data_IF_782672595000
#
_entry.id   IF_782672595000
#
_cell.length_a   1.000
_cell.length_b   1.000
_cell.length_c   1.000
_cell.angle_alpha   90.00
_cell.angle_beta   90.00
_cell.angle_gamma   90.00
#
_symmetry.space_group_name_H-M   'P 1'
#
loop_
_entity.id
_entity.type
_entity.pdbx_description
1 polymer ?
#
# COMPACT_ATOMS: atom_id res chain seq x y z
N UNK A 1 -4.36 2.48 -15.09
CA UNK A 1 -3.76 1.49 -13.57
C UNK A 1 -3.01 0.47 -13.73
N UNK A 2 -1.58 0.56 -13.12
CA UNK A 2 -0.66 -0.76 -13.08
C UNK A 2 -1.20 -2.08 -12.31
N UNK A 3 -1.21 -3.45 -12.17
CA UNK A 3 -1.42 -4.38 -11.22
C UNK A 3 -0.02 -4.30 -10.54
N UNK A 4 -0.14 -4.82 -9.27
CA UNK A 4 1.27 -4.75 -7.93
C UNK A 4 2.21 -5.39 -8.69
N UNK A 5 3.77 -4.93 -8.57
CA UNK A 5 4.85 -5.51 -9.00
C UNK A 5 5.10 -6.58 -7.64
N UNK A 6 4.81 -6.94 -7.08
CA UNK A 6 5.20 -7.68 -6.03
C UNK A 6 4.55 -9.21 -6.23
N UNK A 7 3.64 -9.50 -7.19
CA UNK A 7 3.48 -10.53 -7.50
C UNK A 7 4.38 -11.50 -8.01
N UNK A 8 4.43 -12.67 -7.81
CA UNK A 8 5.09 -13.39 -8.38
C UNK A 8 4.25 -15.04 -9.15
N UNK A 9 2.97 -14.90 -8.76
CA UNK A 9 2.61 -15.92 -9.82
C UNK A 9 0.98 -15.14 -10.43
N UNK A 10 0.43 -15.38 -11.22
CA UNK A 10 -0.43 -14.90 -12.37
C UNK A 10 -1.34 -16.33 -12.85
N UNK A 11 -2.47 -16.32 -11.99
CA UNK A 11 -3.57 -17.22 -12.74
C UNK A 11 -4.75 -16.33 -12.99
N UNK A 12 -4.81 -16.13 -14.06
CA UNK A 12 -6.54 -15.10 -14.09
C UNK A 12 -8.03 -15.82 -14.46
N UNK A 13 -8.42 -15.08 -13.73
CA UNK A 13 -9.93 -15.68 -13.15
C UNK A 13 -11.09 -15.36 -14.34
N UNK A 14 -11.41 -16.05 -15.00
CA UNK A 14 -12.46 -15.50 -15.70
C UNK A 14 -13.99 -15.00 -15.14
N UNK A 15 -14.05 -14.79 -13.98
CA UNK A 15 -14.82 -14.73 -12.76
C UNK A 15 -14.53 -13.61 -12.69
N UNK A 16 -14.62 -12.12 -13.10
CA UNK A 16 -14.08 -11.26 -13.51
C UNK A 16 -15.34 -10.36 -14.07
N UNK A 17 -15.44 -9.09 -14.04
CA UNK A 17 -15.98 -7.91 -14.79
C UNK A 17 -15.17 -6.64 -14.84
N UNK A 18 -15.85 -5.94 -15.84
CA UNK A 18 -15.11 -4.54 -15.84
C UNK A 18 -15.46 -3.41 -14.92
N UNK A 19 -14.33 -2.81 -14.32
CA UNK A 19 -14.25 -1.62 -13.29
C UNK A 19 -14.91 -0.97 -13.48
N UNK A 20 -15.52 -0.07 -13.03
CA UNK A 20 -16.41 1.02 -13.22
C UNK A 20 -16.23 2.43 -12.35
N UNK A 21 -15.47 2.17 -11.05
CA UNK A 21 -15.62 2.74 -10.23
C UNK A 21 -13.70 3.13 -9.94
N UNK A 22 -13.04 4.06 -9.25
CA UNK A 22 -11.88 3.80 -8.76
C UNK A 22 -12.09 3.56 -7.56
N UNK A 23 -10.47 3.21 -7.44
CA UNK A 23 -9.82 2.03 -6.58
C UNK A 23 -9.90 3.18 -4.89
N UNK A 24 -10.87 2.93 -4.17
CA UNK A 24 -10.66 3.49 -3.30
C UNK A 24 -11.08 2.65 -1.63
N UNK A 25 -11.19 1.23 -1.83
CA UNK A 25 -11.37 0.73 -0.98
C UNK A 25 -10.82 -0.73 -0.99
N UNK A 26 -10.64 -1.26 0.37
CA UNK A 26 -9.62 -2.85 0.40
C UNK A 26 -10.29 -3.62 1.32
N UNK A 27 -10.54 -4.75 0.56
CA UNK A 27 -10.93 -5.90 1.41
C UNK A 27 -10.84 -6.90 1.22
N UNK A 28 -10.33 -7.34 2.96
CA UNK A 28 -9.28 -8.69 3.13
C UNK A 28 -10.05 -9.68 3.47
N UNK A 29 -10.21 -10.47 3.01
CA UNK A 29 -10.85 -12.08 2.86
C UNK A 29 -9.83 -13.14 3.45
N UNK A 30 -9.86 -14.49 3.70
CA UNK A 30 -9.38 -15.53 4.26
C UNK A 30 -9.71 -16.50 3.46
N UNK A 31 -8.74 -16.94 2.93
CA UNK A 31 -9.32 -18.69 2.43
C UNK A 31 -9.89 -19.74 2.96
N UNK A 32 -10.10 -19.68 3.97
CA UNK A 32 -10.83 -21.13 5.15
C UNK A 32 -9.15 -21.97 5.54
N UNK A 33 -8.92 -21.60 4.96
CA UNK A 33 -7.50 -22.70 4.92
C UNK A 33 -6.18 -22.73 4.57
N UNK A 34 -5.35 -23.44 4.49
CA UNK A 34 -3.69 -23.46 3.68
C UNK A 34 -3.69 -24.09 2.62
N UNK A 35 -4.48 -22.69 1.87
CA UNK A 35 -4.20 -23.23 0.66
C UNK A 35 -3.01 -22.26 0.02
N UNK A 36 -2.38 -23.30 -1.06
CA UNK A 36 -1.54 -22.46 -1.85
C UNK A 36 -2.16 -21.57 -2.93
N UNK A 37 -1.41 -20.13 -3.24
CA UNK A 37 -1.78 -19.50 -4.23
C UNK A 37 -2.18 -19.94 -5.67
N UNK A 38 -1.48 -21.53 -5.96
CA UNK A 38 -1.78 -21.93 -7.18
C UNK A 38 -2.85 -22.44 -6.98
N UNK A 39 -3.18 -23.39 -5.83
CA UNK A 39 -4.33 -23.80 -6.04
C UNK A 39 -5.73 -23.05 -5.39
N UNK A 40 -5.65 -21.66 -5.08
CA UNK A 40 -6.64 -20.40 -4.92
C UNK A 40 -7.13 -20.49 -6.43
N UNK A 41 -5.71 -20.55 -7.41
CA UNK A 41 -6.19 -19.83 -8.54
C UNK A 41 -6.37 -20.66 -9.35
N UNK A 42 -6.74 -22.33 -8.90
CA UNK A 42 -7.18 -23.27 -9.99
C UNK A 42 -9.00 -23.61 -9.55
N UNK A 43 -8.82 -22.82 -8.17
CA UNK A 43 -10.23 -22.85 -8.12
C UNK A 43 -11.38 -21.65 -8.37
N UNK A 44 -10.43 -20.64 -9.01
CA UNK A 44 -11.11 -18.88 -8.84
C UNK A 44 -10.98 -19.20 -11.15
N UNK A 45 -9.72 -20.38 -11.67
CA UNK A 45 -10.27 -20.20 -12.92
C UNK A 45 -11.30 -21.03 -13.32
N UNK A 46 -11.96 -21.75 -12.54
CA UNK A 46 -13.36 -22.42 -12.74
C UNK A 46 -14.44 -21.37 -13.43
N UNK A 47 -15.34 -21.42 -14.50
CA UNK A 47 -15.85 -20.36 -14.72
C UNK A 47 -17.33 -20.58 -14.18
N UNK A 48 -17.40 -21.89 -13.44
CA UNK A 48 -18.39 -22.27 -12.28
C UNK A 48 -18.60 -22.15 -10.92
N UNK A 49 -17.40 -21.48 -10.41
CA UNK A 49 -17.27 -21.13 -9.23
C UNK A 49 -18.19 -20.01 -9.26
N UNK A 50 -17.94 -18.86 -10.02
CA UNK A 50 -18.87 -17.47 -10.35
C UNK A 50 -18.15 -16.94 -8.74
N UNK A 51 -16.89 -16.21 -8.44
CA UNK A 51 -15.88 -16.14 -7.35
C UNK A 51 -14.33 -15.57 -7.28
N UNK A 52 -14.24 -14.73 -7.54
CA UNK A 52 -12.71 -14.66 -7.90
C UNK A 52 -12.20 -13.54 -6.65
N UNK A 53 -10.84 -13.02 -6.51
CA UNK A 53 -10.14 -12.16 -5.61
C UNK A 53 -9.29 -11.91 -7.03
N UNK A 54 -9.07 -10.20 -6.60
CA UNK A 54 -7.68 -9.70 -7.23
C UNK A 54 -6.49 -10.30 -6.91
N UNK A 55 -6.07 -10.87 -6.04
CA UNK A 55 -5.11 -11.10 -4.94
C UNK A 55 -5.38 -12.09 -4.07
N UNK A 56 -4.19 -13.18 -3.89
CA UNK A 56 -4.04 -14.12 -2.67
C UNK A 56 -2.66 -14.00 -2.35
N UNK A 57 -2.65 -14.49 -1.13
CA UNK A 57 -1.34 -14.43 -0.71
C UNK A 57 -1.11 -15.99 0.48
N UNK A 58 -0.24 -16.49 -0.03
CA UNK A 58 0.24 -18.05 0.55
C UNK A 58 0.43 -17.95 1.69
N UNK A 59 0.61 -18.72 2.89
CA UNK A 59 1.06 -19.14 4.19
C UNK A 59 2.90 -18.59 4.10
N UNK A 60 3.41 -19.17 2.69
CA UNK A 60 4.52 -19.01 2.41
C UNK A 60 5.13 -17.60 2.36
N UNK A 61 4.09 -16.40 2.28
CA UNK A 61 4.25 -15.21 2.14
C UNK A 61 4.09 -14.61 0.45
N UNK A 62 3.91 -15.57 -0.53
CA UNK A 62 3.85 -15.37 -1.78
C UNK A 62 2.68 -14.46 -1.99
N UNK A 63 2.50 -13.59 -3.58
CA UNK A 63 1.56 -13.43 -3.76
C UNK A 63 0.93 -13.41 -5.19
N UNK A 64 0.08 -13.60 -5.70
CA UNK A 64 -0.67 -14.22 -6.50
C UNK A 64 -1.41 -12.69 -6.99
N UNK A 65 -1.95 -12.77 -8.33
CA UNK A 65 -2.67 -12.29 -9.18
C UNK A 65 -3.62 -13.09 -9.51
N UNK A 66 -5.04 -12.82 -9.58
CA UNK A 66 -6.51 -13.85 -10.28
C UNK A 66 -7.39 -12.81 -10.79
N UNK A 67 -7.38 -11.91 -10.44
CA UNK A 67 -7.95 -10.40 -11.28
C UNK A 67 -7.15 -9.28 -11.49
N UNK A 68 -7.13 -8.55 -12.59
CA UNK A 68 -6.41 -7.19 -12.80
C UNK A 68 -6.69 -6.21 -12.12
N UNK A 69 -6.46 -5.38 -11.24
CA UNK A 69 -7.11 -4.08 -10.57
C UNK A 69 -7.67 -3.33 -11.70
N UNK A 70 -8.01 -3.48 -12.93
CA UNK A 70 -8.68 -2.98 -13.48
C UNK A 70 -10.17 -3.26 -14.53
N UNK A 71 -9.93 -4.56 -13.52
CA UNK A 71 -10.93 -5.39 -13.26
C UNK A 71 -11.66 -5.51 -11.97
N UNK A 72 -13.24 -5.56 -11.99
CA UNK A 72 -13.79 -5.95 -10.32
C UNK A 72 -13.61 -7.26 -10.70
N UNK A 73 -13.33 -7.80 -9.29
CA UNK A 73 -13.56 -9.03 -9.10
C UNK A 73 -15.02 -10.01 -8.52
N UNK A 74 -15.22 -10.89 -8.24
CA UNK A 74 -16.45 -11.39 -7.62
C UNK A 74 -16.20 -11.99 -6.21
N UNK A 75 -15.74 -11.22 -5.22
CA UNK A 75 -15.28 -11.43 -4.15
C UNK A 75 -15.90 -11.59 -2.49
N UNK A 76 -16.89 -10.11 -2.46
CA UNK A 76 -17.49 -9.79 -1.50
C UNK A 76 -19.21 -10.29 -1.04
N UNK A 77 -19.52 -11.03 -2.10
CA UNK A 77 -20.75 -11.05 -2.58
C UNK A 77 -22.02 -9.19 -2.57
N UNK A 78 -20.89 -8.53 -3.01
CA UNK A 78 -21.22 -7.42 -3.13
C UNK A 78 -20.58 -6.65 -4.16
N UNK A 79 -21.18 -6.41 -5.51
CA UNK A 79 -21.15 -5.91 -6.58
C UNK A 79 -20.76 -4.32 -6.43
N UNK A 80 -21.13 -3.28 -5.75
CA UNK A 80 -20.73 -2.40 -5.39
C UNK A 80 -19.35 -1.80 -4.79
N UNK A 81 -19.18 -2.95 -3.80
CA UNK A 81 -18.18 -2.83 -2.98
C UNK A 81 -17.10 -3.38 -3.60
N UNK A 82 -17.10 -4.65 -4.65
CA UNK A 82 -16.02 -4.95 -5.22
C UNK A 82 -15.77 -4.49 -6.54
N UNK A 83 -16.37 -3.00 -6.76
CA UNK A 83 -16.08 -2.18 -8.09
C UNK A 83 -15.47 -1.21 -7.26
N UNK A 84 -15.26 -1.05 -6.11
CA UNK A 84 -14.64 0.04 -5.68
C UNK A 84 -13.49 -0.87 -4.54
N UNK A 85 -13.48 -1.63 -4.80
CA UNK A 85 -12.37 -2.63 -3.99
C UNK A 85 -11.05 -3.26 -4.56
N UNK A 86 -9.97 -3.26 -4.19
CA UNK A 86 -8.91 -4.28 -4.49
C UNK A 86 -9.51 -5.54 -3.04
N UNK A 87 -9.37 -6.88 -3.69
CA UNK A 87 -9.92 -8.11 -2.98
C UNK A 87 -8.82 -8.57 -2.89
N UNK A 88 -8.50 -9.19 -1.29
CA UNK A 88 -7.14 -9.80 -1.33
C UNK A 88 -7.78 -11.28 -0.40
N UNK A 89 -7.33 -11.90 -1.14
CA UNK A 89 -7.59 -13.40 -0.09
C UNK A 89 -6.27 -14.23 0.47
N UNK A 90 -6.31 -14.00 2.68
CA UNK A 90 -5.56 -14.69 2.55
C UNK A 90 -5.22 -15.99 3.02
N UNK A 91 -4.28 -17.14 2.96
CA UNK A 91 -3.92 -18.22 3.14
C UNK A 91 -4.49 -18.41 5.01
N UNK A 92 -4.72 -19.39 5.59
CA UNK A 92 -5.07 -19.55 6.79
C UNK A 92 -3.82 -20.52 7.14
N UNK A 93 -2.96 -20.80 8.39
CA UNK A 93 -2.31 -22.04 9.24
C UNK A 93 -3.17 -22.69 9.40
N UNK A 94 -4.66 -22.34 9.76
CA UNK A 94 -5.20 -23.59 9.84
C UNK A 94 -6.97 -23.38 9.29
N UNK A 95 -7.64 -24.26 8.86
CA UNK A 95 -9.15 -24.49 8.68
C UNK A 95 -10.12 -24.08 9.15
N UNK A 96 -10.05 -23.65 10.50
CA UNK A 96 -10.71 -23.37 11.80
C UNK A 96 -10.51 -21.98 12.29
N UNK A 97 -11.53 -21.73 13.32
CA UNK A 97 -11.43 -20.34 14.16
C UNK A 97 -10.12 -20.23 14.97
N UNK A 98 -9.54 -19.43 15.07
CA UNK A 98 -9.70 -17.73 14.47
C UNK A 98 -9.29 -17.34 12.94
N UNK A 99 -8.87 -18.60 12.25
CA UNK A 99 -8.64 -18.73 11.01
C UNK A 99 -7.07 -17.54 10.98
N UNK A 100 -5.92 -18.33 11.67
CA UNK A 100 -4.90 -17.37 11.56
C UNK A 100 -4.04 -17.77 10.10
N UNK A 101 -3.44 -16.81 10.23
CA UNK A 101 -2.24 -16.62 9.08
C UNK A 101 -0.80 -16.80 9.42
N UNK A 102 0.09 -16.90 8.42
CA UNK A 102 1.59 -16.94 8.83
C UNK A 102 1.79 -15.23 9.25
N UNK A 103 3.10 -15.20 9.72
CA UNK A 103 3.68 -14.19 9.45
C UNK A 103 3.98 -13.91 8.35
N UNK A 104 4.84 -14.20 7.72
CA UNK A 104 4.65 -14.12 6.21
C UNK A 104 3.75 -13.93 5.27
N UNK A 105 2.46 -14.10 5.44
CA UNK A 105 1.66 -13.72 5.18
C UNK A 105 1.13 -12.30 5.31
N UNK A 106 1.08 -11.96 6.95
CA UNK A 106 0.66 -11.00 7.23
C UNK A 106 1.76 -9.84 6.70
N UNK A 107 3.16 -9.80 6.32
CA UNK A 107 4.36 -9.37 6.81
C UNK A 107 3.62 -8.68 5.17
N UNK A 108 3.44 -9.79 4.24
CA UNK A 108 3.11 -9.57 2.47
C UNK A 108 1.81 -8.77 2.41
N UNK A 109 0.62 -9.11 3.58
CA UNK A 109 -0.47 -8.49 3.10
C UNK A 109 -0.02 -6.86 3.50
N UNK A 110 0.65 -6.76 4.47
CA UNK A 110 1.36 -5.06 4.59
C UNK A 110 1.70 -4.28 3.39
N UNK A 111 2.60 -5.33 2.78
CA UNK A 111 3.48 -4.66 1.57
C UNK A 111 2.24 -4.81 0.28
N UNK A 112 1.87 -5.67 0.46
CA UNK A 112 1.13 -5.61 -0.87
C UNK A 112 -0.51 -4.50 -0.93
N UNK A 113 -1.03 -4.48 0.79
CA UNK A 113 -1.83 -3.13 0.78
C UNK A 113 -1.10 -1.83 0.77
N UNK A 114 0.10 -1.37 1.24
CA UNK A 114 0.68 -0.46 1.16
C UNK A 114 0.92 -0.12 -0.36
N UNK A 115 1.23 -0.84 -1.45
CA UNK A 115 1.58 -1.02 -3.10
C UNK A 115 0.45 -0.59 -3.50
N UNK A 116 -0.90 -1.16 -3.03
CA UNK A 116 -2.21 -1.11 -3.52
C UNK A 116 -2.37 0.81 -3.21
N UNK A 117 -2.31 0.98 -1.82
CA UNK A 117 -2.59 2.23 -1.77
C UNK A 117 -1.83 3.42 -2.53
N UNK A 118 -0.76 3.20 -2.16
CA UNK A 118 0.19 3.94 -2.80
C UNK A 118 0.07 4.50 -4.15
N UNK A 119 -0.44 3.18 -5.36
CA UNK A 119 -0.56 3.42 -7.16
C UNK A 119 -2.28 3.92 -7.18
N UNK A 120 -3.21 3.88 -5.84
CA UNK A 120 -4.31 4.03 -6.52
C UNK A 120 -4.84 5.32 -5.53
N UNK A 121 -3.50 6.07 -4.77
CA UNK A 121 -3.73 7.01 -4.82
C UNK A 121 -4.86 7.44 -2.88
N UNK A 122 -4.96 5.92 -2.99
CA UNK A 122 -5.47 5.97 -1.56
C UNK A 122 -4.08 6.83 -0.68
N UNK A 123 -4.28 7.89 0.30
CA UNK A 123 -3.58 8.79 1.20
C UNK A 123 -3.44 8.03 2.80
N UNK A 124 -4.87 7.21 2.97
CA UNK A 124 -4.60 6.75 4.36
C UNK A 124 -5.83 5.70 4.14
N UNK A 125 -5.38 4.57 5.22
CA UNK A 125 -6.39 3.68 5.49
C UNK A 125 -6.79 3.73 6.55
N UNK A 126 -8.60 3.65 6.31
CA UNK A 126 -9.23 4.15 7.19
C UNK A 126 -10.02 2.82 8.32
N UNK A 127 -10.23 2.55 9.28
CA UNK A 127 -10.78 1.62 9.68
C UNK A 127 -11.61 1.93 10.97
N UNK A 128 -12.87 1.74 11.33
CA UNK A 128 -13.57 2.25 12.73
C UNK A 128 -14.37 0.51 13.09
N UNK A 129 -14.25 -0.28 11.61
CA UNK A 129 -14.79 -1.60 12.36
C UNK A 129 -16.83 -1.38 12.32
N UNK A 130 -16.95 -0.65 11.82
CA UNK A 130 -18.42 -0.20 11.72
C UNK A 130 -19.19 -0.34 10.54
N UNK A 131 -20.21 -1.30 10.01
CA UNK A 131 -20.27 -1.86 8.89
C UNK A 131 -21.63 -0.58 8.54
N UNK A 132 -22.41 0.16 9.45
CA UNK A 132 -23.20 1.45 8.78
C UNK A 132 -21.97 2.70 7.92
N UNK A 133 -20.34 2.85 7.84
CA UNK A 133 -19.92 3.38 7.48
C UNK A 133 -19.29 2.87 5.78
N UNK A 134 -19.75 1.70 5.27
CA UNK A 134 -19.26 1.66 4.21
C UNK A 134 -20.03 2.43 3.36
N UNK A 135 -19.12 2.44 1.85
CA UNK A 135 -19.17 3.61 1.01
C UNK A 135 -18.88 5.00 1.60
N UNK A 136 -18.67 5.66 3.01
CA UNK A 136 -18.44 6.81 3.57
C UNK A 136 -16.58 6.96 3.66
N UNK A 137 -15.58 6.69 2.23
CA UNK A 137 -14.49 6.00 2.17
C UNK A 137 -13.31 7.29 2.46
N UNK A 138 -13.65 8.34 2.76
CA UNK A 138 -13.31 9.44 4.16
C UNK A 138 -13.46 9.39 5.66
N UNK A 139 -14.41 8.48 5.67
CA UNK A 139 -14.21 7.52 7.50
C UNK A 139 -13.99 6.38 7.54
N UNK A 140 -14.28 5.14 6.85
CA UNK A 140 -13.68 4.17 6.62
C UNK A 140 -13.43 3.25 5.06
N UNK A 141 -12.36 2.98 4.59
CA UNK A 141 -12.07 2.60 3.41
C UNK A 141 -11.72 1.31 3.26
N UNK A 142 -11.75 0.57 4.40
CA UNK A 142 -11.32 -1.01 4.77
C UNK A 142 -13.08 -1.71 4.68
N UNK A 143 -13.70 -3.00 4.50
CA UNK A 143 -14.66 -3.59 4.46
C UNK A 143 -14.20 -5.28 4.70
N UNK A 144 -14.85 -5.57 5.00
CA UNK A 144 -14.88 -7.31 5.02
C UNK A 144 -16.05 -7.80 4.68
N UNK A 145 -16.33 -9.27 4.02
CA UNK A 145 -16.95 -10.51 3.41
C UNK A 145 -18.21 -10.15 4.40
N UNK A 146 -17.94 -10.54 5.92
CA UNK A 146 -19.41 -10.48 6.83
C UNK A 146 -19.93 -9.53 6.85
N UNK A 147 -19.82 -8.39 6.25
CA UNK A 147 -20.70 -7.22 6.16
C UNK A 147 -21.67 -7.64 5.08
N UNK A 148 -21.75 -8.41 3.93
CA UNK A 148 -22.03 -8.25 3.13
C UNK A 148 -23.10 -9.64 2.68
N UNK A 149 -22.52 -10.91 3.82
CA UNK A 149 -23.01 -11.58 3.75
C UNK A 149 -22.96 -12.70 4.86
N UNK A 150 -23.64 -13.44 5.14
CA UNK A 150 -23.39 -14.21 6.12
C UNK A 150 -21.97 -15.55 6.16
N UNK A 151 -21.39 -15.06 6.41
CA UNK A 151 -20.20 -15.66 6.64
C UNK A 151 -18.79 -15.12 7.52
N UNK A 152 -17.84 -16.20 8.09
CA UNK A 152 -17.09 -16.20 9.33
C UNK A 152 -15.63 -14.81 8.54
N UNK A 153 -15.25 -15.00 7.12
CA UNK A 153 -14.59 -14.31 6.76
C UNK A 153 -14.43 -12.52 6.94
N UNK A 154 -13.63 -12.68 7.56
CA UNK A 154 -11.70 -12.44 6.91
C UNK A 154 -11.40 -13.52 8.17
N UNK A 155 -12.08 -14.34 9.01
CA UNK A 155 -11.63 -15.00 10.57
C UNK A 155 -11.74 -13.64 11.64
N UNK A 156 -11.66 -13.96 12.66
CA UNK A 156 -11.41 -13.33 13.76
C UNK A 156 -9.93 -12.85 13.94
N UNK A 157 -8.92 -13.69 13.41
CA UNK A 157 -7.71 -13.20 13.19
C UNK A 157 -7.39 -11.82 12.67
N UNK A 158 -7.78 -11.94 11.49
CA UNK A 158 -7.23 -10.68 10.30
C UNK A 158 -8.55 -9.70 10.93
N UNK A 159 -9.83 -10.18 11.04
CA UNK A 159 -10.54 -8.37 11.66
C UNK A 159 -10.00 -8.11 12.78
N UNK A 160 -9.92 -8.38 13.86
CA UNK A 160 -9.61 -7.83 15.11
C UNK A 160 -7.89 -7.32 14.88
N UNK A 161 -7.38 -7.34 13.85
CA UNK A 161 -6.17 -7.18 13.27
C UNK A 161 -5.82 -5.67 12.29
N UNK A 162 -7.01 -5.34 11.60
CA UNK A 162 -7.72 -4.63 10.65
C UNK A 162 -7.37 -3.22 10.78
N UNK A 163 -7.70 -2.88 12.37
CA UNK A 163 -6.52 -1.49 12.77
C UNK A 163 -5.09 -1.58 12.31
N UNK A 164 -4.65 -2.22 13.25
CA UNK A 164 -3.23 -2.46 13.39
C UNK A 164 -2.88 -2.68 11.29
N UNK A 165 -3.46 -3.31 10.89
CA UNK A 165 -3.37 -2.81 9.24
C UNK A 165 -3.28 -1.96 8.74
N UNK A 166 -4.44 -0.88 9.19
CA UNK A 166 -4.29 0.14 8.43
C UNK A 166 -3.69 1.05 9.35
N UNK A 167 -3.05 1.02 10.64
CA UNK A 167 -1.95 1.87 11.15
C UNK A 167 -0.70 1.46 10.43
N UNK A 168 0.26 0.02 10.31
CA UNK A 168 1.05 0.08 9.42
C UNK A 168 0.89 0.56 8.25
N UNK A 169 0.20 0.53 7.86
CA UNK A 169 0.21 0.73 6.21
C UNK A 169 0.07 2.46 5.85
N UNK A 170 -0.29 3.10 7.19
CA UNK A 170 -0.80 4.39 7.08
C UNK A 170 0.73 5.15 7.24
N UNK A 171 1.91 4.17 8.46
CA UNK A 171 3.25 4.67 8.50
C UNK A 171 4.00 4.39 7.27
N UNK A 172 3.72 3.53 6.86
CA UNK A 172 4.40 3.47 5.66
C UNK A 172 3.84 4.05 4.32
N UNK A 173 3.30 4.74 4.60
CA UNK A 173 2.83 5.44 3.43
C UNK A 173 3.57 6.93 3.50
N UNK A 174 3.36 7.45 5.02
CA UNK A 174 4.32 8.47 5.53
C UNK A 174 5.54 8.79 5.07
N UNK A 175 6.60 7.55 5.37
CA UNK A 175 7.50 7.41 5.07
C UNK A 175 7.81 7.16 3.71
N UNK A 176 6.94 7.18 2.84
CA UNK A 176 7.54 6.97 1.74
C UNK A 176 7.00 8.07 0.82
N UNK A 177 6.09 9.26 1.46
CA UNK A 177 5.47 10.34 0.85
C UNK A 177 6.63 11.13 1.25
N UNK A 178 6.83 11.27 2.74
CA UNK A 178 8.19 12.08 3.04
C UNK A 178 9.35 11.78 2.29
N UNK A 179 9.68 10.34 1.94
CA UNK A 179 11.12 10.04 0.92
C UNK A 179 11.18 10.70 -0.97
N UNK A 180 9.67 11.13 -0.81
CA UNK A 180 9.40 12.31 -2.48
C UNK A 180 9.71 13.20 -2.19
N UNK A 181 9.30 14.10 -0.96
CA UNK A 181 9.29 15.73 -0.50
C UNK A 181 10.84 15.98 -0.85
N UNK A 182 11.07 16.27 -2.02
CA UNK A 182 12.63 17.30 -2.64
C UNK A 182 12.33 18.71 -2.16
N UNK A 183 13.16 19.23 -1.42
CA UNK A 183 13.30 20.91 -0.89
C UNK A 183 14.41 21.44 -2.18
N UNK A 184 13.82 22.16 -2.96
CA UNK A 184 14.63 22.94 -4.35
C UNK A 184 14.95 23.64 -3.71
N UNK A 185 14.77 24.67 -2.86
CA UNK A 185 15.26 25.81 -2.47
C UNK A 185 15.66 25.56 -0.68
N UNK A 186 16.37 26.98 -0.47
CA UNK A 186 16.92 27.07 0.85
C UNK A 186 15.67 27.28 1.65
N UNK A 187 15.04 27.99 1.56
CA UNK A 187 14.05 28.26 2.68
C UNK A 187 12.55 27.19 2.45
N UNK A 188 12.57 26.41 1.39
CA UNK A 188 11.98 25.37 1.91
C UNK A 188 12.55 24.10 3.08
N UNK A 189 13.96 24.39 3.25
CA UNK A 189 14.55 23.26 3.98
C UNK A 189 14.03 23.66 5.55
N UNK A 190 14.03 22.59 6.46
CA UNK A 190 13.48 22.57 7.99
C UNK A 190 14.91 23.41 8.82
N UNK A 191 14.60 24.29 9.43
CA UNK A 191 15.34 25.10 10.17
C UNK A 191 16.65 24.71 10.26
N UNK A 192 16.93 23.25 11.21
CA UNK A 192 18.08 22.74 10.95
C UNK A 192 19.06 22.05 10.24
N UNK A 193 18.64 22.31 9.03
CA UNK A 193 19.18 21.85 7.81
C UNK A 193 20.22 23.12 7.41
N UNK A 194 19.24 23.77 7.20
CA UNK A 194 19.80 25.28 6.51
C UNK A 194 20.99 26.04 6.38
N UNK A 195 21.86 26.17 8.15
CA UNK A 195 23.04 26.45 7.88
C UNK A 195 24.04 25.79 7.01
N UNK A 196 23.74 24.16 7.64
CA UNK A 196 24.71 23.53 6.44
C UNK A 196 24.36 23.75 5.13
N UNK A 197 23.38 23.13 4.42
CA UNK A 197 23.26 23.30 3.12
C UNK A 197 23.47 24.68 2.37
N UNK A 198 23.01 25.41 3.16
CA UNK A 198 24.04 27.45 2.87
C UNK A 198 25.11 27.68 2.65
N UNK A 199 25.94 26.34 3.78
CA UNK A 199 27.45 26.81 3.77
C UNK A 199 27.52 25.54 2.03
N UNK A 200 27.26 24.56 2.16
CA UNK A 200 27.64 23.90 0.68
C UNK A 200 26.93 24.72 -0.53
N UNK A 201 26.56 25.21 -0.78
CA UNK A 201 25.77 26.04 -1.94
C UNK A 201 26.99 26.90 -2.39
N UNK A 202 26.80 27.99 -0.78
CA UNK A 202 27.63 28.86 -0.76
C UNK A 202 29.14 28.89 -1.01
N UNK A 203 29.57 27.64 -0.84
CA UNK A 203 31.02 26.86 -1.36
C UNK A 203 30.77 26.20 -2.39
N UNK A 204 29.75 26.01 -3.39
CA UNK A 204 29.61 25.39 -4.50
C UNK A 204 29.44 24.03 -4.55
N UNK A 205 29.19 23.42 -3.73
CA UNK A 205 29.54 21.72 -3.60
C UNK A 205 28.29 21.21 -4.10
N UNK A 206 27.24 22.63 -3.48
CA UNK A 206 25.56 21.87 -4.15
C UNK A 206 25.11 23.02 -5.01
N UNK A 207 25.08 22.45 -6.38
CA UNK A 207 24.98 23.33 -7.62
C UNK A 207 23.23 23.38 -7.94
N UNK A 208 22.68 22.67 -7.73
CA UNK A 208 21.35 22.53 -8.03
C UNK A 208 21.05 21.98 -9.79
N UNK A 209 20.76 21.09 -10.26
CA UNK A 209 20.47 20.20 -11.17
C UNK A 209 20.46 20.34 -12.90
N UNK A 210 19.54 21.89 -12.63
CA UNK A 210 19.29 22.64 -14.09
C UNK A 210 19.97 23.85 -14.49
N UNK A 211 19.93 24.49 -13.47
CA UNK A 211 21.03 25.96 -13.30
C UNK A 211 19.92 26.95 -13.02
N UNK A 212 18.73 26.89 -12.76
CA UNK A 212 17.87 27.89 -12.33
C UNK A 212 18.26 28.34 -10.67
N UNK A 213 18.26 29.72 -10.74
CA UNK A 213 18.74 30.13 -9.46
C UNK A 213 17.16 31.44 -8.99
N UNK A 214 17.14 31.66 -7.71
CA UNK A 214 16.19 32.24 -7.03
C UNK A 214 16.56 33.67 -7.12
N UNK A 215 15.75 34.99 -6.69
CA UNK A 215 15.98 35.85 -6.08
C UNK A 215 17.32 36.49 -5.84
N UNK A 216 17.95 35.75 -4.71
CA UNK A 216 19.30 35.50 -4.63
C UNK A 216 20.54 35.62 -5.43
N UNK A 217 20.28 34.44 -6.44
CA UNK A 217 21.09 33.92 -7.07
C UNK A 217 21.38 32.75 -6.88
N UNK A 218 20.77 31.97 -5.84
CA UNK A 218 21.43 30.49 -5.45
C UNK A 218 20.50 29.60 -6.13
N UNK A 219 20.50 28.21 -6.30
CA UNK A 219 20.31 26.94 -6.74
C UNK A 219 18.37 27.55 -6.70
N UNK A 220 17.59 27.03 -7.46
CA UNK A 220 16.30 26.56 -7.01
C UNK A 220 15.67 25.82 -7.51
N UNK A 221 16.38 24.76 -7.53
CA UNK A 221 16.67 23.05 -8.10
C UNK A 221 17.53 22.03 -7.78
N UNK A 222 17.56 22.53 -5.79
CA UNK A 222 18.53 21.70 -5.61
C UNK A 222 18.10 19.96 -5.53
N UNK A 223 16.60 19.86 -5.59
CA UNK A 223 16.32 18.31 -5.63
C UNK A 223 16.56 17.37 -4.50
N UNK A 224 16.86 17.93 -3.05
CA UNK A 224 17.63 17.16 -2.41
C UNK A 224 16.25 17.00 -0.86
N UNK A 225 16.23 15.57 -1.03
CA UNK A 225 15.28 14.35 -0.55
C UNK A 225 15.88 14.75 0.97
N UNK A 226 14.26 14.36 1.91
CA UNK A 226 15.12 14.48 3.56
C UNK A 226 15.87 13.85 3.99
N UNK A 227 16.01 12.52 3.24
CA UNK A 227 17.67 11.70 4.01
C UNK A 227 18.69 12.26 3.18
N UNK A 228 18.74 12.67 1.98
CA UNK A 228 19.85 13.20 1.25
C UNK A 228 20.41 14.69 2.63
N UNK A 229 19.57 15.47 2.96
CA UNK A 229 19.66 16.81 3.91
C UNK A 229 20.25 16.08 5.13
N UNK A 230 19.50 15.17 5.54
CA UNK A 230 20.25 14.58 6.91
C UNK A 230 21.34 14.09 6.99
N UNK A 231 22.07 13.30 5.30
CA UNK A 231 23.10 12.73 5.49
C UNK A 231 24.15 14.30 5.11
N UNK A 232 23.84 15.18 4.60
CA UNK A 232 24.75 16.45 3.90
C UNK A 232 25.10 16.58 5.96
N UNK A 233 23.82 16.90 6.39
CA UNK A 233 24.30 17.68 7.91
C UNK A 233 24.41 16.70 9.37
N UNK A 234 25.00 15.26 8.77
CA UNK A 234 25.33 14.55 9.79
C UNK A 234 27.16 14.60 9.29
N UNK A 235 27.40 14.39 8.15
CA UNK A 235 28.61 14.72 7.67
C UNK A 235 29.38 16.24 7.74
N UNK A 236 28.65 17.01 7.58
CA UNK A 236 29.15 18.48 8.60
C UNK A 236 29.39 18.85 10.00
N UNK A 237 28.41 18.39 10.56
CA UNK A 237 28.65 18.04 12.00
C UNK A 237 30.03 16.85 12.11
N UNK A 238 30.12 16.59 11.61
CA UNK A 238 31.23 15.10 11.80
C UNK A 238 32.63 16.01 10.90
N UNK A 239 32.42 17.36 10.43
CA UNK A 239 33.74 17.79 10.31
C UNK A 239 33.84 17.18 8.35
N UNK A 240 33.85 16.46 7.85
CA UNK A 240 33.73 15.98 6.20
C UNK A 240 33.82 17.17 5.83
N UNK A 241 32.84 18.23 5.98
CA UNK A 241 33.38 19.54 4.77
C UNK A 241 34.36 20.84 5.76
N UNK A 242 34.81 20.43 6.03
CA UNK A 242 35.80 21.39 6.76
C UNK A 242 34.88 22.41 7.83
N UNK A 243 35.78 22.83 9.27
CA UNK A 243 35.57 23.92 9.60
C UNK A 243 35.13 25.01 9.19
#
# INVERSE_FOLDING_TARGET
MSNSPLICHTHLSPNCSRRTHAIDTITIHCMAGDASIEACGNLFADPARRASSNYGIGSDGRIAMYVEENCRSWCSSNSENDDRAITIEVANTQASHPWPCSDAAFAALLDLVTDICWRNGIKRLLWCGDKSLIGQVDKQNMTVHRWFDNKACPGDFLYQRHGQIAAEVNRRLTIMEEAMNTYNTIEELPDWAKPTITKLVDAGVLKGRGGAVDGSGRPADLDLTEDMVRLLVIHDRIGIYGR
#
